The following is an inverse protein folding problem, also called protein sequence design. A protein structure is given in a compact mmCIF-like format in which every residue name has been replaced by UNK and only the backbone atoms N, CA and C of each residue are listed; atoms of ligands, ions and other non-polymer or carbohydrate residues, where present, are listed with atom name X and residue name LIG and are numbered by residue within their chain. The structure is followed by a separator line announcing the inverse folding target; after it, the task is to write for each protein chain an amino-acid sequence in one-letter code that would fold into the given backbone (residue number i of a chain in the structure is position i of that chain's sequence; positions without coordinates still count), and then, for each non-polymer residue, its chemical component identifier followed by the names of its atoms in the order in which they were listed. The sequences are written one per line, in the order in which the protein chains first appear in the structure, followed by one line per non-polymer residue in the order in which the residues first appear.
data_IF_685149230139
#
_entry.id   IF_685149230139
#
_cell.length_a   1.000
_cell.length_b   1.000
_cell.length_c   1.000
_cell.angle_alpha   90.00
_cell.angle_beta   90.00
_cell.angle_gamma   90.00
#
_symmetry.space_group_name_H-M   'P 1'
#
loop_
_entity.id
_entity.type
_entity.pdbx_description
1 polymer ?
#
# COMPACT_ATOMS: atom_id res chain seq x y z
N UNK A 1 21.98 9.16 5.87
CA UNK A 1 21.93 8.28 5.14
C UNK A 1 19.96 8.02 4.80
N UNK A 2 19.56 8.30 3.40
CA UNK A 2 18.53 8.35 2.91
C UNK A 2 17.86 6.91 2.63
N UNK A 3 16.11 6.74 3.08
CA UNK A 3 15.29 5.78 2.59
C UNK A 3 14.01 6.86 2.07
N UNK A 4 13.22 5.70 1.07
CA UNK A 4 12.16 5.98 0.70
C UNK A 4 11.44 5.05 1.13
N UNK A 5 10.24 5.74 1.60
CA UNK A 5 9.27 4.96 2.00
C UNK A 5 7.80 5.78 1.16
N UNK A 6 7.38 4.41 0.19
CA UNK A 6 6.04 4.08 -0.37
C UNK A 6 4.71 3.76 0.23
N UNK A 7 3.65 4.13 0.01
CA UNK A 7 3.06 2.73 -0.13
C UNK A 7 2.36 2.46 -1.27
N UNK A 8 1.46 1.80 -1.42
CA UNK A 8 1.78 0.33 -2.25
C UNK A 8 0.43 0.59 -3.37
N UNK A 9 -0.81 0.53 -2.84
CA UNK A 9 -2.17 1.05 -3.12
C UNK A 9 -2.32 2.32 -3.61
N UNK A 10 -2.68 2.72 -4.94
CA UNK A 10 -2.68 3.99 -4.68
C UNK A 10 -1.81 4.83 -5.62
N UNK A 11 -0.43 4.23 -4.90
CA UNK A 11 0.93 4.32 -4.88
C UNK A 11 1.66 3.55 -6.85
N UNK A 12 1.35 2.34 -6.40
CA UNK A 12 2.34 1.18 -7.20
C UNK A 12 1.28 0.32 -8.42
N UNK A 13 0.59 -0.05 -7.32
CA UNK A 13 -1.02 -0.61 -7.68
C UNK A 13 -1.64 -0.35 -7.45
N UNK A 14 -3.34 -0.57 -8.08
CA UNK A 14 -4.30 -0.29 -7.98
C UNK A 14 -4.79 -1.04 -6.30
N UNK A 15 -5.91 0.22 -5.77
CA UNK A 15 -6.54 -0.56 -4.70
C UNK A 15 -7.20 -2.29 -4.82
N UNK A 16 -6.33 -2.83 -4.11
CA UNK A 16 -6.52 -4.40 -4.46
C UNK A 16 -7.91 -5.01 -4.34
N UNK A 17 -8.29 -4.44 -2.57
CA UNK A 17 -9.97 -5.17 -2.83
C UNK A 17 -10.97 -4.74 -4.20
N UNK A 18 -10.85 -3.56 -4.29
CA UNK A 18 -11.37 -3.08 -5.67
C UNK A 18 -11.46 -3.69 -6.90
N UNK A 19 -10.03 -3.90 -7.29
CA UNK A 19 -9.22 -4.90 -8.26
C UNK A 19 -10.08 -6.31 -7.84
N UNK A 20 -9.54 -6.55 -7.25
CA UNK A 20 -10.55 -7.84 -6.81
C UNK A 20 -11.47 -7.72 -7.17
N UNK A 21 -12.60 -7.42 -6.49
CA UNK A 21 -13.81 -6.93 -6.69
C UNK A 21 -14.62 -7.48 -8.10
N UNK A 22 -14.03 -6.17 -8.86
CA UNK A 22 -14.28 -6.50 -9.91
C UNK A 22 -13.88 -7.63 -11.31
N UNK A 23 -12.59 -7.79 -10.74
CA UNK A 23 -12.25 -9.54 -11.18
C UNK A 23 -12.75 -10.40 -10.90
N UNK A 24 -13.77 -10.80 -9.61
CA UNK A 24 -14.43 -11.44 -9.21
C UNK A 24 -15.71 -11.60 -9.49
N UNK A 25 -16.24 -10.04 -9.75
CA UNK A 25 -17.71 -9.80 -9.78
C UNK A 25 -18.65 -9.52 -8.51
N UNK A 26 -17.70 -9.84 -7.80
CA UNK A 26 -18.46 -9.78 -6.43
C UNK A 26 -18.48 -8.01 -6.10
N UNK A 27 -19.70 -7.01 -5.90
CA UNK A 27 -19.22 -5.50 -5.73
C UNK A 27 -19.52 -5.81 -4.23
N UNK A 28 -19.56 -6.58 -3.27
CA UNK A 28 -19.77 -6.52 -1.28
C UNK A 28 -18.26 -5.97 -1.22
N UNK A 29 -17.02 -6.79 -2.08
CA UNK A 29 -15.76 -6.30 -1.74
C UNK A 29 -15.27 -4.97 -2.15
N UNK A 30 -15.70 -3.99 -2.84
CA UNK A 30 -15.58 -3.02 -2.97
C UNK A 30 -15.47 -1.77 -1.73
N UNK A 31 -16.65 -2.58 -0.62
CA UNK A 31 -16.83 -1.78 0.41
C UNK A 31 -15.09 -1.50 1.14
N UNK A 32 -14.86 0.18 1.48
CA UNK A 32 -13.77 0.59 1.74
C UNK A 32 -13.94 1.43 3.17
N UNK A 33 -12.48 1.69 3.77
CA UNK A 33 -12.59 2.72 4.97
C UNK A 33 -13.36 3.56 4.77
N UNK A 34 -14.32 3.92 4.18
CA UNK A 34 -14.77 5.18 3.61
C UNK A 34 -15.86 4.83 4.23
N UNK A 35 -16.55 3.49 3.75
CA UNK A 35 -17.76 3.26 4.32
C UNK A 35 -17.85 2.37 5.48
N UNK A 36 -16.93 1.79 5.98
CA UNK A 36 -16.34 1.10 7.11
C UNK A 36 -15.61 1.54 8.35
N UNK A 37 -15.48 2.85 8.60
CA UNK A 37 -14.20 3.43 9.35
C UNK A 37 -13.44 2.65 10.43
N UNK A 38 -14.23 1.03 10.82
CA UNK A 38 -13.58 0.20 11.58
C UNK A 38 -13.10 -0.89 10.59
N UNK A 39 -11.27 -0.50 10.86
CA UNK A 39 -10.93 -1.78 10.23
C UNK A 39 -11.46 -3.11 10.48
N UNK A 40 -11.14 -3.53 11.36
CA UNK A 40 -11.82 -4.89 11.75
C UNK A 40 -13.14 -5.16 11.30
N UNK A 41 -13.82 -4.64 11.41
CA UNK A 41 -15.49 -4.94 10.91
C UNK A 41 -15.17 -4.89 9.46
N UNK A 42 -14.74 -3.77 8.81
CA UNK A 42 -14.36 -3.99 7.49
C UNK A 42 -13.96 -5.76 7.11
N UNK A 43 -12.63 -5.86 7.46
CA UNK A 43 -12.00 -6.99 7.46
C UNK A 43 -12.58 -8.50 7.74
N UNK A 44 -13.33 -8.28 9.08
CA UNK A 44 -14.35 -9.82 9.09
C UNK A 44 -15.46 -9.76 8.11
N UNK A 45 -15.80 -8.82 7.53
CA UNK A 45 -17.04 -8.30 7.11
C UNK A 45 -16.59 -9.28 5.23
N UNK A 46 -15.25 -8.76 4.71
CA UNK A 46 -14.76 -9.09 3.49
C UNK A 46 -14.39 -10.24 4.06
N UNK A 47 -13.93 -10.97 4.69
CA UNK A 47 -13.70 -12.94 5.12
C UNK A 47 -14.52 -13.43 5.42
N UNK A 48 -16.11 -12.98 5.79
CA UNK A 48 -17.44 -13.50 5.74
C UNK A 48 -17.34 -13.53 3.86
N UNK A 49 -17.30 -12.80 3.14
CA UNK A 49 -17.59 -12.85 2.06
C UNK A 49 -16.98 -13.74 1.11
N UNK A 50 -15.55 -13.82 1.64
CA UNK A 50 -14.51 -14.71 0.74
C UNK A 50 -14.92 -16.34 1.00
N UNK A 51 -15.35 -16.37 2.24
CA UNK A 51 -15.86 -17.80 2.74
C UNK A 51 -17.14 -18.12 1.84
N UNK A 52 -18.42 -17.58 1.91
CA UNK A 52 -19.92 -17.51 0.85
C UNK A 52 -19.42 -17.91 -0.10
N UNK A 53 -18.32 -17.19 -1.11
CA UNK A 53 -18.24 -17.27 -1.98
C UNK A 53 -17.33 -18.67 -2.57
N UNK A 54 -16.85 -19.13 -1.14
CA UNK A 54 -15.58 -20.42 -0.86
C UNK A 54 -14.09 -20.00 -2.11
N UNK A 55 -14.16 -18.55 -1.57
CA UNK A 55 -12.33 -18.14 -2.24
C UNK A 55 -11.53 -18.25 -1.16
N UNK A 56 -10.70 -19.45 -1.23
CA UNK A 56 -9.40 -19.73 -0.33
C UNK A 56 -8.47 -18.47 -0.84
N UNK A 57 -7.57 -18.68 -0.23
CA UNK A 57 -6.08 -18.18 -0.38
C UNK A 57 -5.92 -17.96 -1.75
N UNK A 58 -5.59 -19.20 -2.34
CA UNK A 58 -5.04 -19.72 -3.70
C UNK A 58 -6.02 -18.93 -4.79
N UNK A 59 -7.14 -19.17 -4.58
CA UNK A 59 -8.17 -18.19 -5.63
C UNK A 59 -7.60 -16.94 -5.43
N UNK A 60 -8.02 -16.07 -4.32
CA UNK A 60 -7.27 -15.30 -4.20
C UNK A 60 -6.39 -14.60 -5.08
N UNK A 61 -5.15 -15.12 -4.66
CA UNK A 61 -3.88 -15.50 -5.52
C UNK A 61 -3.85 -15.22 -6.91
N UNK A 62 -4.22 -16.39 -7.42
CA UNK A 62 -4.78 -16.65 -8.71
C UNK A 62 -5.57 -15.12 -9.04
N UNK A 63 -6.53 -14.36 -9.11
CA UNK A 63 -6.88 -13.13 -9.62
C UNK A 63 -6.18 -12.28 -9.01
N UNK A 64 -5.46 -12.17 -7.79
CA UNK A 64 -4.58 -10.86 -7.99
C UNK A 64 -3.43 -10.60 -8.92
N UNK A 65 -2.88 -12.14 -9.17
CA UNK A 65 -2.10 -12.44 -10.41
C UNK A 65 -2.45 -11.75 -11.13
N UNK A 66 -3.74 -11.28 -11.48
CA UNK A 66 -4.35 -10.76 -13.11
C UNK A 66 -3.90 -9.27 -12.96
N UNK A 67 -4.43 -8.96 -11.59
CA UNK A 67 -4.04 -7.31 -11.76
C UNK A 67 -2.60 -6.88 -12.11
N UNK A 68 -2.54 -5.67 -12.36
CA UNK A 68 -1.27 -5.21 -13.09
C UNK A 68 -0.82 -4.20 -12.21
N UNK A 69 0.48 -4.02 -12.08
CA UNK A 69 0.96 -2.46 -11.69
C UNK A 69 0.00 -1.29 -12.32
N UNK A 70 0.76 -0.05 -11.56
CA UNK A 70 0.34 0.86 -12.45
C UNK A 70 1.24 0.95 -13.63
N UNK A 71 0.33 1.78 -14.79
CA UNK A 71 1.49 2.08 -15.69
C UNK A 71 2.85 2.93 -15.49
N UNK A 72 4.19 2.81 -15.59
CA UNK A 72 5.09 3.01 -15.17
C UNK A 72 5.78 3.05 -13.96
N UNK A 73 4.71 2.37 -13.07
CA UNK A 73 5.17 1.90 -11.67
C UNK A 73 6.55 1.29 -11.62
N UNK A 74 6.82 0.20 -12.24
CA UNK A 74 7.71 -1.13 -12.10
C UNK A 74 9.02 -0.18 -12.52
N UNK A 75 9.35 0.89 -13.60
CA UNK A 75 10.18 1.69 -14.25
C UNK A 75 10.68 2.96 -13.05
N UNK A 76 9.67 3.09 -12.49
CA UNK A 76 10.01 4.49 -11.17
C UNK A 76 10.35 3.35 -10.26
N UNK A 77 9.95 2.69 -9.57
CA UNK A 77 10.52 1.42 -8.65
C UNK A 77 11.73 0.77 -8.82
N UNK A 78 12.02 0.92 -10.35
CA UNK A 78 13.54 0.63 -10.55
C UNK A 78 14.57 1.56 -10.76
N UNK A 79 13.97 2.42 -10.71
CA UNK A 79 15.14 3.84 -11.36
C UNK A 79 15.22 4.40 -9.37
N UNK A 80 14.21 3.93 -8.72
CA UNK A 80 14.76 4.63 -7.49
C UNK A 80 15.73 4.32 -6.89
N UNK A 81 14.88 2.61 -6.61
CA UNK A 81 15.87 1.70 -6.20
C UNK A 81 17.42 1.24 -6.96
N UNK A 82 17.32 1.98 -7.75
CA UNK A 82 19.26 2.10 -8.32
C UNK A 82 20.03 3.48 -7.70
N UNK A 83 19.26 4.66 -7.00
CA UNK A 83 20.03 5.77 -6.46
C UNK A 83 19.61 5.62 -5.12
N UNK A 84 18.64 5.18 -4.59
CA UNK A 84 18.63 4.98 -2.93
C UNK A 84 18.12 3.90 -2.39
N UNK A 85 17.74 3.62 -1.05
CA UNK A 85 17.33 2.46 -0.67
C UNK A 85 15.79 2.87 -0.63
N UNK A 86 14.48 1.62 -0.87
CA UNK A 86 13.14 1.96 -0.97
C UNK A 86 13.04 0.76 -0.49
N UNK A 87 11.53 1.30 0.67
CA UNK A 87 10.67 0.27 1.86
C UNK A 87 9.31 0.90 1.32
N UNK A 88 8.66 -0.62 0.49
CA UNK A 88 6.87 -0.67 0.76
C UNK A 88 6.32 -0.31 2.08
N UNK A 89 5.60 0.35 2.78
CA UNK A 89 4.76 0.06 3.58
C UNK A 89 3.25 0.32 3.62
N UNK A 90 3.06 -0.84 3.63
CA UNK A 90 0.99 -1.18 3.33
C UNK A 90 0.53 -1.21 4.16
N UNK A 91 -1.08 -1.63 4.17
CA UNK A 91 -1.81 -1.92 5.16
C UNK A 91 -2.23 -3.26 4.71
N UNK A 92 -2.23 -3.61 3.34
CA UNK A 92 -2.11 -4.98 2.71
C UNK A 92 -1.68 -6.16 3.23
N UNK A 93 -1.78 -7.48 2.86
CA UNK A 93 -1.33 -8.62 3.65
C UNK A 93 -0.62 -9.23 2.49
N UNK A 94 0.90 -10.05 3.41
CA UNK A 94 1.80 -10.55 2.44
C UNK A 94 1.61 -11.36 1.86
N UNK A 95 -0.06 -12.25 1.74
CA UNK A 95 -0.34 -13.64 0.86
C UNK A 95 -1.03 -12.96 -0.45
N UNK A 96 -1.51 -11.67 -0.17
CA UNK A 96 -1.96 -10.95 -1.32
C UNK A 96 -1.32 -9.91 -2.11
N UNK A 97 -0.05 -9.63 -1.17
CA UNK A 97 0.89 -8.80 -1.68
C UNK A 97 1.64 -9.55 -2.94
N UNK A 98 1.91 -10.91 -2.75
CA UNK A 98 3.11 -11.78 -3.28
C UNK A 98 2.71 -11.99 -4.85
N UNK A 99 1.88 -11.62 -5.39
CA UNK A 99 1.52 -11.84 -6.88
C UNK A 99 2.21 -10.56 -7.46
N UNK A 100 1.94 -9.05 -7.02
CA UNK A 100 1.71 -8.13 -7.01
C UNK A 100 3.33 -7.20 -7.24
N UNK A 101 4.42 -8.72 -5.80
CA UNK A 101 5.62 -8.13 -5.57
C UNK A 101 6.26 -8.90 -6.38
N UNK A 102 5.88 -10.35 -6.94
CA UNK A 102 6.72 -10.62 -8.26
C UNK A 102 6.98 -9.62 -9.37
N UNK A 103 5.59 -9.07 -10.28
CA UNK A 103 5.80 -8.00 -11.04
C UNK A 103 5.98 -6.98 -10.50
N UNK A 104 6.39 -6.10 -9.82
CA UNK A 104 7.53 -5.26 -9.20
C UNK A 104 8.78 -5.32 -8.72
N UNK A 105 9.31 -6.29 -9.56
CA UNK A 105 11.30 -7.09 -8.86
C UNK A 105 11.29 -7.30 -7.39
N UNK A 106 9.96 -7.98 -6.78
CA UNK A 106 10.25 -8.26 -5.65
C UNK A 106 10.84 -6.93 -4.32
N UNK A 107 10.34 -6.00 -4.39
CA UNK A 107 11.16 -4.80 -3.80
C UNK A 107 10.51 -5.14 -2.29
N UNK A 108 11.46 -4.61 -0.98
CA UNK A 108 11.05 -5.00 0.18
C UNK A 108 9.59 -4.50 0.63
N UNK A 109 8.84 -4.73 1.42
CA UNK A 109 7.56 -4.16 2.07
C UNK A 109 7.27 -4.74 3.31
N UNK A 110 7.25 -3.96 3.86
CA UNK A 110 6.60 -4.12 5.27
C UNK A 110 4.90 -3.47 5.19
N UNK A 111 4.03 -5.10 5.90
CA UNK A 111 3.21 -5.18 5.55
C UNK A 111 2.43 -6.08 6.65
N UNK A 112 1.03 -6.61 6.52
CA UNK A 112 0.27 -7.04 7.45
C UNK A 112 0.33 -8.95 7.11
N UNK A 113 -0.38 -9.61 8.15
CA UNK A 113 -1.01 -10.91 7.82
C UNK A 113 -1.99 -11.25 8.06
N UNK A 114 -2.44 -12.22 6.68
CA UNK A 114 -3.52 -13.38 7.37
C UNK A 114 -3.51 -14.40 7.98
N UNK A 115 -4.20 -14.83 8.36
CA UNK A 115 -4.28 -16.06 9.04
C UNK A 115 -5.48 -17.21 8.17
N UNK A 116 -4.98 -17.92 7.96
CA UNK A 116 -4.87 -18.77 6.48
C UNK A 116 -4.79 -20.26 7.39
N UNK A 117 -6.30 -21.15 7.34
CA UNK A 117 -6.01 -22.37 7.62
C UNK A 117 -5.66 -23.52 6.41
N UNK A 118 -5.46 -24.67 7.02
CA UNK A 118 -4.87 -25.93 6.04
C UNK A 118 -5.30 -25.97 4.77
N UNK A 119 -6.46 -25.48 5.12
CA UNK A 119 -6.97 -25.92 3.81
C UNK A 119 -7.38 -24.62 2.75
N UNK A 120 -6.45 -23.97 3.12
CA UNK A 120 -6.54 -22.24 2.59
C UNK A 120 -7.40 -21.32 2.41
N UNK A 121 -8.40 -21.63 3.67
CA UNK A 121 -9.29 -20.76 4.28
C UNK A 121 -8.76 -19.19 5.05
N UNK A 122 -9.32 -18.46 4.68
CA UNK A 122 -8.83 -17.34 5.45
C UNK A 122 -9.48 -17.14 6.59
N UNK A 123 -9.11 -17.09 8.18
CA UNK A 123 -10.04 -17.40 9.49
C UNK A 123 -9.51 -16.00 10.02
N UNK A 124 -8.76 -15.27 9.26
CA UNK A 124 -8.79 -14.10 10.10
C UNK A 124 -7.50 -13.13 9.64
N UNK A 125 -7.37 -12.30 10.25
CA UNK A 125 -5.98 -10.95 9.97
C UNK A 125 -5.22 -10.96 11.31
N UNK A 126 -3.90 -10.46 10.89
CA UNK A 126 -2.96 -9.90 12.15
C UNK A 126 -2.19 -8.74 11.53
N UNK A 127 -2.29 -7.51 12.10
CA UNK A 127 -1.95 -6.41 11.96
C UNK A 127 -0.70 -6.47 12.35
N UNK A 128 0.86 -5.94 11.98
CA UNK A 128 1.93 -6.20 12.27
C UNK A 128 2.13 -5.29 13.81
N UNK A 129 1.73 -3.70 13.40
CA UNK A 129 1.95 -2.34 14.67
C UNK A 129 0.73 -2.06 14.43
N UNK A 130 0.40 -0.37 15.41
CA UNK A 130 -0.98 0.59 15.47
C UNK A 130 0.06 1.37 14.64
N UNK A 131 -0.89 2.03 13.63
CA UNK A 131 -0.33 3.41 12.84
C UNK A 131 1.00 2.61 12.19
N UNK A 132 0.97 1.31 11.45
CA UNK A 132 1.70 1.06 10.91
C UNK A 132 2.76 1.91 10.03
N UNK A 133 2.34 2.60 9.01
CA UNK A 133 2.92 3.79 8.31
C UNK A 133 4.16 4.57 9.42
N UNK A 134 3.27 5.28 10.13
CA UNK A 134 4.19 6.28 11.26
C UNK A 134 4.86 5.56 12.39
N UNK A 135 4.88 4.40 12.51
CA UNK A 135 5.67 3.83 13.65
C UNK A 135 6.83 3.18 12.96
N UNK A 136 6.52 2.28 11.66
CA UNK A 136 7.64 2.49 10.51
C UNK A 136 8.85 3.38 10.41
N UNK A 137 8.21 4.81 10.14
CA UNK A 137 8.82 6.01 9.74
C UNK A 137 9.92 6.37 10.65
N UNK A 138 9.24 6.51 11.66
CA UNK A 138 9.95 6.57 13.47
C UNK A 138 10.90 5.54 13.87
N UNK A 139 11.02 4.25 13.18
CA UNK A 139 11.63 3.34 13.80
C UNK A 139 12.86 3.31 13.09
N UNK A 140 12.55 3.55 11.44
CA UNK A 140 13.81 4.45 10.60
C UNK A 140 14.53 5.11 11.04
N UNK A 141 14.10 6.24 11.24
CA UNK A 141 14.64 7.14 11.86
C UNK A 141 15.27 7.10 12.95
N UNK A 142 14.73 6.50 14.21
CA UNK A 142 15.62 6.33 15.52
C UNK A 142 16.87 5.40 15.09
N UNK A 143 17.13 4.34 14.06
CA UNK A 143 17.87 4.09 13.63
C UNK A 143 19.04 4.33 12.70
N UNK A 144 19.12 6.20 12.34
CA UNK A 144 19.64 6.54 11.51
C UNK A 144 19.51 7.14 10.24
N UNK A 145 18.25 6.93 9.91
CA UNK A 145 17.85 7.15 8.25
C UNK A 145 17.43 8.27 8.47
N UNK A 146 17.17 8.80 7.21
CA UNK A 146 16.50 10.20 6.89
C UNK A 146 15.47 9.57 5.96
N UNK A 147 14.21 9.79 6.44
CA UNK A 147 12.93 9.51 5.65
C UNK A 147 12.47 10.04 4.73
N UNK A 148 12.15 9.98 3.09
CA UNK A 148 11.22 10.35 2.56
C UNK A 148 10.13 9.56 2.00
N UNK A 149 8.76 9.76 2.28
CA UNK A 149 7.79 9.82 2.32
C UNK A 149 6.43 9.97 0.84
N UNK A 150 6.01 9.09 0.49
CA UNK A 150 4.86 9.30 -0.50
C UNK A 150 3.69 8.08 -0.73
N UNK A 151 2.51 8.69 -0.26
CA UNK A 151 1.49 8.27 -0.06
C UNK A 151 0.15 8.86 -1.05
N UNK A 152 -1.20 8.23 -1.41
CA UNK A 152 -2.47 8.74 -1.91
C UNK A 152 -3.55 9.39 -0.95
N UNK A 153 -3.55 8.87 0.39
CA UNK A 153 -4.40 8.43 1.41
C UNK A 153 -4.46 9.37 3.04
N UNK A 154 -5.40 9.08 3.77
CA UNK A 154 -5.47 9.89 4.49
C UNK A 154 -4.73 8.92 5.55
N UNK A 155 -4.52 7.36 5.66
CA UNK A 155 -3.44 6.85 6.38
C UNK A 155 -2.36 7.19 5.86
N UNK A 156 -1.55 8.04 5.34
CA UNK A 156 0.36 8.00 4.80
C UNK A 156 0.51 9.28 5.32
N UNK A 157 -0.67 10.41 5.77
CA UNK A 157 -0.88 11.51 6.50
C UNK A 157 0.74 11.06 7.93
N UNK A 158 0.61 10.22 8.70
CA UNK A 158 1.33 10.15 9.44
C UNK A 158 2.84 9.95 9.29
N UNK A 159 3.38 9.27 8.44
CA UNK A 159 4.74 9.16 7.71
C UNK A 159 5.09 9.75 7.09
N UNK A 160 3.97 10.50 5.99
CA UNK A 160 4.54 12.03 4.88
C UNK A 160 5.10 13.15 6.39
N UNK A 161 3.94 13.64 6.77
CA UNK A 161 4.01 14.67 7.76
C UNK A 161 5.94 14.40 8.92
N UNK A 162 5.74 12.56 9.25
CA UNK A 162 7.12 12.28 9.91
C UNK A 162 8.50 12.73 9.41
N UNK A 163 8.23 12.74 7.80
CA UNK A 163 9.70 12.34 6.83
C UNK A 163 9.88 13.62 6.89
N UNK A 164 11.31 13.52 6.74
CA UNK A 164 12.84 14.66 6.12
C UNK A 164 11.69 15.59 5.16
N UNK A 165 11.12 14.50 4.19
CA UNK A 165 10.53 15.47 2.83
C UNK A 165 9.31 14.52 2.92
N UNK A 166 8.25 14.77 2.43
CA UNK A 166 6.89 14.37 2.45
C UNK A 166 5.99 14.52 1.32
N UNK A 167 5.38 14.14 0.48
CA UNK A 167 4.75 14.48 -0.61
C UNK A 167 3.13 13.75 -0.81
N UNK A 168 2.06 14.01 -1.23
CA UNK A 168 1.01 13.30 -1.88
C UNK A 168 1.35 12.90 -3.26
N UNK A 169 1.03 11.58 -3.79
CA UNK A 169 0.91 11.43 -5.06
C UNK A 169 -0.65 10.62 -5.58
N UNK A 170 -0.97 11.65 -6.54
CA UNK A 170 -2.73 10.86 -7.35
C UNK A 170 -3.22 11.22 -5.95
N UNK A 171 -3.32 12.18 -5.08
CA UNK A 171 -3.72 11.97 -3.48
C UNK A 171 -5.72 12.52 -4.41
N UNK A 172 -6.46 12.71 -3.72
CA UNK A 172 -7.77 13.73 -3.60
C UNK A 172 -7.80 15.07 -3.61
N UNK A 173 -8.62 15.82 -4.45
CA UNK A 173 -8.25 17.07 -4.23
C UNK A 173 -9.08 17.39 -2.89
N UNK A 174 -9.96 16.72 -2.37
CA UNK A 174 -10.24 16.78 -0.82
C UNK A 174 -9.10 16.62 -0.36
N UNK A 175 -7.84 15.60 -0.19
CA UNK A 175 -6.83 15.83 0.73
C UNK A 175 -5.62 16.82 0.47
N UNK A 176 -5.70 17.23 -0.98
CA UNK A 176 -4.63 18.33 -0.73
C UNK A 176 -5.28 19.99 -0.57
N UNK A 177 -6.88 19.86 -0.19
CA UNK A 177 -7.06 21.11 -0.13
C UNK A 177 -7.17 21.18 1.40
N UNK A 178 -7.32 20.15 2.50
CA UNK A 178 -7.33 20.02 3.72
C UNK A 178 -5.46 20.01 4.04
N UNK A 179 -4.39 19.53 3.44
CA UNK A 179 -3.16 19.70 3.49
C UNK A 179 -2.58 20.27 2.72
N UNK A 180 -2.84 21.86 2.20
CA UNK A 180 -1.85 22.63 1.41
C UNK A 180 -0.73 23.14 1.49
N UNK A 181 -0.06 22.71 2.63
CA UNK A 181 1.37 22.17 2.50
C UNK A 181 2.34 21.45 2.03
N UNK A 182 1.62 19.87 1.92
CA UNK A 182 2.14 19.44 1.58
C UNK A 182 1.98 19.22 0.11
N UNK A 183 3.42 19.34 -0.53
CA UNK A 183 3.41 18.88 -2.26
C UNK A 183 2.56 17.71 -2.85
N UNK A 184 1.72 18.25 -3.84
CA UNK A 184 1.36 16.97 -4.19
C UNK A 184 1.55 16.61 -5.94
N UNK A 185 1.60 15.50 -6.18
CA UNK A 185 2.40 15.29 -7.69
C UNK A 185 1.33 13.65 -8.29
N UNK A 186 1.47 13.81 -9.30
CA UNK A 186 0.38 13.14 -10.16
C UNK A 186 0.65 12.32 -11.63
N UNK A 187 2.59 12.60 -11.56
CA UNK A 187 3.16 11.65 -12.28
C UNK A 187 4.36 11.07 -11.73
N UNK A 188 4.95 10.15 -12.58
CA UNK A 188 5.77 9.21 -11.28
C UNK A 188 7.27 9.96 -11.85
N UNK A 189 7.17 10.73 -13.04
CA UNK A 189 8.09 11.71 -13.11
C UNK A 189 8.22 13.30 -12.22
N UNK A 190 7.72 14.00 -11.67
CA UNK A 190 7.48 14.70 -10.75
C UNK A 190 7.98 14.26 -9.53
N UNK A 191 7.60 12.85 -9.01
CA UNK A 191 7.72 12.19 -7.95
C UNK A 191 8.94 11.62 -7.06
N UNK A 192 9.70 10.85 -8.67
CA UNK A 192 10.93 10.67 -9.25
C UNK A 192 11.73 12.21 -8.86
N UNK A 193 11.82 13.41 -9.54
CA UNK A 193 12.37 14.45 -9.09
C UNK A 193 12.99 15.11 -8.00
N UNK A 194 11.49 14.86 -7.90
CA UNK A 194 11.22 15.30 -6.02
C UNK A 194 12.12 14.71 -5.18
N UNK A 195 11.80 13.40 -5.44
CA UNK A 195 12.75 12.50 -4.10
C UNK A 195 14.15 12.87 -4.10
N UNK A 196 14.56 12.92 -6.13
CA UNK A 196 15.97 13.20 -6.26
C UNK A 196 16.51 14.32 -5.50
N UNK A 197 15.68 15.72 -5.57
CA UNK A 197 15.82 17.14 -4.63
C UNK A 197 16.09 16.82 -3.23
N UNK A 198 15.57 15.49 -2.74
CA UNK A 198 15.39 15.50 -1.44
C UNK A 198 16.56 14.38 -0.94
N UNK A 199 17.22 13.59 -1.41
CA UNK A 199 18.57 13.37 -1.16
C UNK A 199 19.82 13.90 -1.10
#
# INVERSE_FOLDING_TARGET
MNIVCLDLEGVLVPEIWIAFAKETGIPELEKTTRDEPDYDKLMNYRINILKEHGLGLKEIQETIAKIDPMPGAKEFLDELRSITQVIIISDTFSQFAGPLMKKLGWPTIFCNELEVAEDGEITGFRMRCEQSKLTTVKALQSIGYDTIASGDSHNDLGMIQASKAGSLFRSTDAIKKDYPELPAYETYDELLAAIKASL
#
